data_IF_982683062739
#
_entry.id   IF_982683062739
#
_cell.length_a   1.000
_cell.length_b   1.000
_cell.length_c   1.000
_cell.angle_alpha   90.00
_cell.angle_beta   90.00
_cell.angle_gamma   90.00
#
_symmetry.space_group_name_H-M   'P 1'
#
loop_
_entity.id
_entity.type
_entity.pdbx_description
1 polymer ?
#
# COMPACT_ATOMS: atom_id res chain seq x y z
N UNK A 1 -7.05 7.89 11.93
CA UNK A 1 -8.14 7.35 12.82
C UNK A 1 -7.65 7.01 13.72
N UNK A 2 -6.45 5.52 13.78
CA UNK A 2 -5.97 5.68 15.02
C UNK A 2 -4.92 6.57 16.14
N UNK A 3 -4.39 7.34 15.14
CA UNK A 3 -3.51 8.50 15.88
C UNK A 3 -4.06 9.46 16.75
N UNK A 4 -5.26 9.98 16.41
CA UNK A 4 -6.41 11.02 17.06
C UNK A 4 -7.45 10.46 17.89
N UNK A 5 -7.22 8.82 18.27
CA UNK A 5 -7.95 8.87 19.63
C UNK A 5 -7.16 8.23 20.17
N UNK A 6 -5.74 8.27 20.25
CA UNK A 6 -4.40 8.07 20.85
C UNK A 6 -4.02 9.47 21.88
N UNK A 7 -3.91 10.31 21.45
CA UNK A 7 -3.60 12.06 21.29
C UNK A 7 -5.00 12.52 22.32
N UNK A 8 -6.31 12.67 21.76
CA UNK A 8 -7.28 12.82 22.47
C UNK A 8 -7.95 11.70 23.59
N UNK A 9 -8.47 11.00 23.03
CA UNK A 9 -9.42 10.36 24.18
C UNK A 9 -8.83 9.37 25.14
N UNK A 10 -7.45 9.28 25.48
CA UNK A 10 -6.99 8.43 26.37
C UNK A 10 -5.71 9.19 27.30
N UNK A 11 -5.93 8.97 28.15
CA UNK A 11 -5.50 9.44 29.46
C UNK A 11 -3.53 9.33 29.09
N UNK A 12 -2.84 10.30 29.78
CA UNK A 12 -1.39 10.64 29.55
C UNK A 12 -0.76 9.02 29.95
N UNK A 13 -1.47 8.70 30.99
CA UNK A 13 -0.65 7.61 31.70
C UNK A 13 -1.41 5.91 31.38
N UNK A 14 -1.93 6.12 30.39
CA UNK A 14 -3.20 5.16 30.03
C UNK A 14 -1.71 3.42 29.61
N UNK A 15 -2.33 2.73 30.72
CA UNK A 15 -1.56 1.06 30.48
C UNK A 15 -1.17 0.56 29.36
N UNK A 16 -1.90 1.21 28.36
CA UNK A 16 -1.83 0.69 26.64
C UNK A 16 -0.53 1.08 26.08
N UNK A 17 -0.05 2.84 27.26
CA UNK A 17 0.58 3.66 26.10
C UNK A 17 2.08 3.16 26.89
N UNK A 18 2.25 2.42 28.50
CA UNK A 18 3.46 2.06 28.77
C UNK A 18 3.54 0.84 28.07
N UNK A 19 2.64 -0.42 27.68
CA UNK A 19 2.88 -1.20 27.17
C UNK A 19 3.52 -0.88 25.66
N UNK A 20 2.86 -0.35 24.82
CA UNK A 20 3.26 -0.14 23.34
C UNK A 20 5.21 0.46 23.65
N UNK A 21 5.08 1.98 24.89
CA UNK A 21 6.49 1.66 24.84
C UNK A 21 7.57 0.91 25.28
N UNK A 22 7.21 -0.18 26.18
CA UNK A 22 7.79 -2.04 26.19
C UNK A 22 8.01 -2.45 24.49
N UNK A 23 6.94 -2.28 24.15
CA UNK A 23 7.16 -3.04 22.80
C UNK A 23 8.17 -2.22 21.66
N UNK A 24 8.20 -0.81 21.94
CA UNK A 24 9.03 -0.12 20.97
C UNK A 24 10.26 0.20 21.21
N UNK A 25 10.57 -0.27 22.59
CA UNK A 25 11.84 -0.38 22.80
C UNK A 25 12.84 -2.05 23.25
N UNK A 26 11.83 -2.90 22.94
CA UNK A 26 12.43 -4.12 23.09
C UNK A 26 12.31 -4.63 21.66
N UNK A 27 11.26 -4.42 20.63
CA UNK A 27 11.35 -4.69 19.19
C UNK A 27 11.16 -3.71 18.19
N UNK A 28 11.95 -2.48 18.62
CA UNK A 28 12.34 -0.95 17.49
C UNK A 28 12.11 -1.61 16.08
N UNK A 29 11.58 -0.73 15.40
CA UNK A 29 11.34 -1.15 13.94
C UNK A 29 12.45 -1.10 13.07
N UNK A 30 13.08 -2.30 12.60
CA UNK A 30 14.42 -1.99 12.02
C UNK A 30 13.76 -2.04 10.81
N UNK A 31 14.16 -0.70 9.98
CA UNK A 31 14.03 0.01 8.52
C UNK A 31 13.92 -1.26 7.60
N UNK A 32 15.27 -2.16 7.77
CA UNK A 32 15.41 -3.26 6.62
C UNK A 32 14.60 -4.26 6.96
N UNK A 33 13.65 -4.38 8.01
CA UNK A 33 12.79 -5.69 8.04
C UNK A 33 12.06 -5.90 8.29
N UNK A 34 11.13 -4.60 7.55
CA UNK A 34 9.70 -3.93 7.61
C UNK A 34 8.94 -4.74 6.46
N UNK A 35 7.59 -5.73 7.00
CA UNK A 35 6.76 -6.25 5.63
C UNK A 35 5.16 -5.84 6.69
N UNK A 36 5.35 -4.67 5.33
CA UNK A 36 3.51 -4.25 5.66
C UNK A 36 2.67 -5.47 6.03
N UNK A 37 1.96 -5.02 6.74
CA UNK A 37 0.83 -5.96 7.27
C UNK A 37 1.34 -7.06 8.20
N UNK A 38 2.41 -7.11 8.66
CA UNK A 38 3.76 -7.54 9.82
C UNK A 38 3.88 -7.07 10.76
N UNK A 39 4.09 -5.67 10.73
CA UNK A 39 5.01 -4.66 11.35
C UNK A 39 3.56 -4.25 12.32
N UNK A 40 3.72 -3.75 13.80
CA UNK A 40 3.31 -3.70 14.28
C UNK A 40 3.22 -1.85 14.52
N UNK A 41 4.21 -1.25 14.26
CA UNK A 41 4.27 0.01 14.19
C UNK A 41 4.33 0.42 12.82
N UNK A 42 2.87 0.98 12.41
CA UNK A 42 2.51 1.42 11.07
C UNK A 42 2.48 2.98 11.25
N UNK A 43 3.86 3.78 11.18
CA UNK A 43 4.10 5.21 11.68
C UNK A 43 4.14 5.41 10.28
N UNK A 44 3.44 7.40 10.02
CA UNK A 44 3.74 7.78 8.37
C UNK A 44 3.46 6.98 7.11
N UNK A 45 2.82 6.28 7.14
CA UNK A 45 2.41 5.75 5.66
C UNK A 45 1.82 7.12 4.90
N UNK A 46 2.08 7.16 3.76
CA UNK A 46 1.11 8.19 2.88
C UNK A 46 0.10 6.58 1.60
N UNK A 47 -1.21 7.18 2.28
CA UNK A 47 -2.15 6.16 1.16
C UNK A 47 -2.77 7.53 0.11
N UNK A 48 -2.45 6.85 -1.23
CA UNK A 48 -2.95 7.68 -2.75
C UNK A 48 -4.08 6.74 -2.94
N UNK A 49 -5.37 7.30 -3.19
CA UNK A 49 -6.14 6.75 -3.84
C UNK A 49 -6.82 7.23 -5.32
N UNK A 50 -6.26 6.59 -6.20
CA UNK A 50 -6.90 6.42 -7.70
C UNK A 50 -8.25 6.15 -8.44
N UNK A 51 -8.79 6.94 -8.20
CA UNK A 51 -10.41 6.42 -9.33
C UNK A 51 -10.26 7.31 -10.54
N UNK A 52 -10.83 7.05 -11.65
CA UNK A 52 -11.11 7.28 -13.13
C UNK A 52 -11.57 8.10 -13.19
N UNK A 53 -11.27 9.09 -13.92
CA UNK A 53 -12.12 10.04 -14.00
C UNK A 53 -13.75 10.04 -14.37
N UNK A 54 -13.77 9.28 -15.56
CA UNK A 54 -15.25 9.13 -16.07
C UNK A 54 -16.11 8.30 -14.84
N UNK A 55 -15.27 7.69 -14.06
CA UNK A 55 -15.74 6.46 -13.05
C UNK A 55 -16.01 5.26 -13.54
N UNK A 56 -15.34 4.92 -14.63
CA UNK A 56 -15.16 3.48 -15.05
C UNK A 56 -14.47 2.95 -14.06
N UNK A 57 -14.14 1.81 -14.75
CA UNK A 57 -13.27 0.65 -14.20
C UNK A 57 -11.68 1.06 -14.08
N UNK A 58 -11.11 1.05 -12.91
CA UNK A 58 -9.99 1.28 -12.86
C UNK A 58 -8.71 0.50 -13.38
N UNK A 59 -9.32 -0.93 -13.61
CA UNK A 59 -8.51 -2.13 -13.98
C UNK A 59 -8.08 -2.31 -15.73
N UNK A 60 -8.67 -1.17 -16.17
CA UNK A 60 -8.59 -1.51 -17.75
C UNK A 60 -6.76 -0.58 -18.05
N UNK A 61 -6.46 -1.08 -19.33
CA UNK A 61 -4.72 -1.16 -19.41
C UNK A 61 -4.28 0.62 -19.37
N UNK A 62 -5.55 1.26 -20.00
CA UNK A 62 -4.83 2.77 -20.40
C UNK A 62 -4.69 3.74 -18.79
N UNK A 63 -5.51 3.20 -17.86
CA UNK A 63 -5.80 3.34 -16.46
C UNK A 63 -4.69 3.13 -16.07
N UNK A 64 -4.51 1.52 -15.91
CA UNK A 64 -3.15 1.24 -14.57
C UNK A 64 -2.27 1.80 -15.25
N UNK A 65 -2.00 2.01 -16.54
CA UNK A 65 -0.76 2.98 -17.72
C UNK A 65 -0.47 4.39 -16.71
N UNK A 66 -1.43 4.45 -17.16
CA UNK A 66 -1.33 6.29 -16.03
C UNK A 66 -0.78 6.18 -14.39
N UNK A 67 -1.52 4.79 -13.64
CA UNK A 67 -1.51 4.57 -12.43
C UNK A 67 -0.24 4.64 -12.29
N UNK A 68 0.85 3.46 -12.74
CA UNK A 68 2.26 3.28 -13.04
C UNK A 68 3.06 4.70 -12.99
N UNK A 69 2.60 5.81 -13.99
CA UNK A 69 3.36 6.22 -14.69
C UNK A 69 3.39 7.56 -12.96
N UNK A 70 2.08 7.50 -12.49
CA UNK A 70 1.96 8.22 -11.14
C UNK A 70 3.08 8.05 -10.17
N UNK A 71 2.48 6.13 -9.98
CA UNK A 71 3.85 5.14 -9.08
C UNK A 71 5.32 6.03 -9.26
N UNK A 72 5.61 5.79 -10.39
CA UNK A 72 7.10 6.09 -10.82
C UNK A 72 7.25 7.21 -10.82
N UNK A 73 6.11 8.25 -10.92
CA UNK A 73 6.85 9.46 -10.47
C UNK A 73 6.63 10.04 -9.18
N UNK A 74 6.27 9.34 -8.35
CA UNK A 74 6.08 9.67 -6.98
C UNK A 74 7.48 9.02 -6.07
N UNK A 75 7.67 7.72 -6.57
CA UNK A 75 8.96 7.01 -5.83
C UNK A 75 10.40 7.73 -6.68
N UNK A 76 10.22 8.28 -7.81
CA UNK A 76 11.39 8.72 -8.39
C UNK A 76 11.93 10.39 -8.81
N UNK A 77 11.09 10.94 -8.80
CA UNK A 77 11.47 12.14 -9.06
C UNK A 77 10.79 13.20 -7.83
N UNK A 78 9.78 13.05 -6.74
CA UNK A 78 9.89 13.64 -5.97
C UNK A 78 10.89 13.37 -4.63
N UNK A 79 11.53 14.85 -4.86
CA UNK A 79 12.55 14.82 -3.13
C UNK A 79 12.26 15.73 -2.55
N UNK A 80 12.72 15.90 -1.07
CA UNK A 80 12.22 16.96 -0.33
C UNK A 80 13.70 17.35 0.48
N UNK A 81 13.91 18.50 0.50
CA UNK A 81 15.12 18.72 1.28
C UNK A 81 14.85 18.97 3.16
N UNK A 82 16.43 18.65 3.29
CA UNK A 82 16.24 18.26 4.40
C UNK A 82 15.99 19.97 5.66
N UNK A 83 15.16 20.15 6.88
CA UNK A 83 16.19 20.97 7.48
C UNK A 83 17.26 21.99 7.38
N UNK A 84 18.47 20.96 7.42
CA UNK A 84 19.36 22.01 7.48
C UNK A 84 19.96 21.96 5.81
N UNK A 85 19.19 21.97 4.65
CA UNK A 85 19.45 22.00 3.45
C UNK A 85 20.81 20.78 2.86
N UNK A 86 21.28 20.32 3.44
CA UNK A 86 22.26 19.34 3.25
C UNK A 86 21.97 18.20 2.46
N UNK A 87 21.12 17.48 2.50
CA UNK A 87 21.03 16.31 1.76
C UNK A 87 19.13 16.70 0.78
N UNK A 88 19.04 16.16 0.11
CA UNK A 88 17.63 15.86 -0.80
C UNK A 88 16.99 14.15 -0.68
N UNK A 89 16.02 14.19 -0.09
CA UNK A 89 15.85 12.73 0.57
C UNK A 89 14.91 12.57 -0.55
N UNK A 90 14.91 11.55 -1.50
CA UNK A 90 14.12 10.86 -2.43
C UNK A 90 12.87 9.71 -1.49
N UNK A 91 12.04 9.03 -2.38
CA UNK A 91 11.32 8.10 -1.64
C UNK A 91 12.25 6.83 -1.74
N UNK A 92 13.21 6.22 -1.78
CA UNK A 92 14.04 5.27 -2.23
C UNK A 92 15.07 5.16 -0.33
N UNK A 93 15.64 6.48 -0.35
CA UNK A 93 16.01 6.74 1.16
C UNK A 93 15.25 6.80 2.02
N UNK A 94 13.98 7.34 1.92
CA UNK A 94 13.01 7.28 3.59
C UNK A 94 12.37 5.79 3.46
N UNK A 95 12.10 5.28 2.43
CA UNK A 95 11.04 3.85 2.45
C UNK A 95 11.73 3.01 3.62
N UNK A 96 10.65 2.48 3.86
CA UNK A 96 10.92 0.94 4.90
C UNK A 96 10.94 0.00 3.73
N UNK A 97 11.80 -0.92 3.98
CA UNK A 97 11.82 -1.95 3.01
C UNK A 97 12.12 -3.84 3.89
N UNK A 98 12.41 -4.65 3.06
CA UNK A 98 13.07 -5.54 2.91
C UNK A 98 14.20 -5.94 2.52
N UNK A 99 15.38 -6.22 3.15
CA UNK A 99 16.37 -6.48 2.31
C UNK A 99 17.35 -5.69 1.33
N UNK A 100 16.64 -4.19 1.46
CA UNK A 100 17.26 -2.97 1.17
C UNK A 100 16.58 -2.91 -0.40
N UNK A 101 15.14 -3.56 -0.35
CA UNK A 101 14.08 -3.23 -1.47
C UNK A 101 13.20 -2.56 -0.48
N UNK A 102 12.62 -1.27 -1.09
CA UNK A 102 11.17 -0.41 -0.91
C UNK A 102 10.65 -1.39 -1.05
N UNK A 103 9.40 -1.88 0.37
CA UNK A 103 8.26 -2.10 0.16
C UNK A 103 7.25 -1.31 -0.97
N UNK A 104 6.88 -1.42 -2.25
CA UNK A 104 6.33 -1.32 -3.25
C UNK A 104 5.33 -1.42 -3.86
N UNK A 105 4.35 -0.87 -4.51
CA UNK A 105 2.51 -0.85 -5.24
C UNK A 105 2.77 -2.21 -6.06
N UNK A 106 3.50 -3.53 -5.80
CA UNK A 106 3.35 -4.59 -6.45
C UNK A 106 2.24 -5.17 -7.12
N UNK A 107 1.54 -4.79 -6.30
CA UNK A 107 -0.35 -5.19 -6.71
C UNK A 107 -0.43 -4.76 -8.38
N UNK A 108 0.06 -3.43 -8.57
CA UNK A 108 -0.12 -2.69 -9.50
C UNK A 108 0.48 -3.11 -11.12
N UNK A 109 1.85 -3.48 -10.84
CA UNK A 109 2.33 -4.48 -11.90
C UNK A 109 1.82 -5.97 -11.84
N UNK A 110 0.93 -6.37 -10.64
CA UNK A 110 0.48 -7.75 -10.95
C UNK A 110 -0.96 -7.50 -12.47
N UNK A 111 -1.70 -5.84 -12.01
CA UNK A 111 -2.96 -6.30 -12.53
C UNK A 111 -2.55 -5.23 -14.35
N UNK A 112 -1.30 -5.07 -14.45
CA UNK A 112 -1.13 -4.92 -15.65
C UNK A 112 -0.83 -5.87 -16.45
N UNK A 113 0.05 -7.15 -15.93
CA UNK A 113 0.47 -8.18 -16.63
C UNK A 113 -0.85 -8.87 -16.40
N UNK A 114 -1.97 -8.98 -15.66
CA UNK A 114 -3.43 -9.64 -16.03
C UNK A 114 -3.78 -9.00 -17.15
N UNK A 115 -3.68 -7.68 -17.35
CA UNK A 115 -4.63 -7.26 -18.95
C UNK A 115 -3.92 -7.54 -19.99
N UNK A 116 -2.29 -8.03 -19.87
CA UNK A 116 -1.30 -8.37 -21.15
C UNK A 116 -1.40 -9.80 -21.51
N UNK A 117 -1.73 -10.60 -20.35
CA UNK A 117 -1.34 -11.88 -20.61
C UNK A 117 -2.51 -12.76 -20.31
N UNK A 118 -3.85 -12.01 -20.61
CA UNK A 118 -5.15 -12.59 -20.42
C UNK A 118 -5.25 -12.86 -19.28
N UNK A 119 -6.78 -13.26 -18.54
CA UNK A 119 -6.95 -14.06 -17.27
C UNK A 119 -7.04 -15.18 -17.07
N UNK A 120 -5.11 -15.70 -17.09
CA UNK A 120 -4.93 -16.77 -16.73
C UNK A 120 -4.48 -16.73 -15.43
N UNK A 121 -4.89 -15.54 -14.10
CA UNK A 121 -4.95 -15.49 -13.01
C UNK A 121 -6.21 -15.43 -12.55
N UNK A 122 -6.87 -15.37 -12.13
CA UNK A 122 -8.19 -15.74 -11.24
C UNK A 122 -8.23 -14.68 -10.21
N UNK A 123 -8.94 -13.13 -10.53
CA UNK A 123 -8.68 -12.43 -9.55
C UNK A 123 -9.84 -12.47 -8.64
N UNK A 124 -9.95 -13.40 -7.64
CA UNK A 124 -10.60 -13.39 -6.91
C UNK A 124 -10.85 -12.36 -5.45
N UNK A 125 -12.02 -12.04 -5.27
CA UNK A 125 -11.86 -10.75 -4.00
C UNK A 125 -12.17 -11.61 -2.70
N UNK A 126 -11.69 -11.62 -1.52
CA UNK A 126 -10.53 -10.38 -1.07
C UNK A 126 -9.18 -11.03 -1.35
N UNK A 127 -8.73 -12.25 -1.90
CA UNK A 127 -7.44 -13.04 -2.37
C UNK A 127 -7.30 -13.39 -3.92
N UNK A 128 -5.75 -12.41 -4.31
CA UNK A 128 -5.44 -12.56 -5.74
C UNK A 128 -4.22 -12.56 -5.61
N UNK A 129 -3.92 -13.24 -6.98
CA UNK A 129 -2.24 -13.66 -7.15
C UNK A 129 -2.56 -15.28 -7.39
N UNK A 130 -0.99 -15.77 -7.74
CA UNK A 130 -0.78 -17.48 -7.88
C UNK A 130 -1.16 -17.88 -6.73
N UNK A 131 -1.63 -19.25 -6.59
CA UNK A 131 -1.44 -20.17 -5.63
C UNK A 131 -0.07 -20.10 -4.82
N UNK A 132 0.66 -19.70 -4.89
CA UNK A 132 2.14 -19.57 -3.84
C UNK A 132 2.19 -18.69 -3.12
N UNK A 133 1.76 -17.33 -4.02
CA UNK A 133 2.02 -16.36 -3.16
C UNK A 133 0.74 -15.61 -3.60
N UNK A 134 -0.40 -15.51 -1.81
CA UNK A 134 -1.96 -15.16 -2.24
C UNK A 134 -1.67 -13.74 -2.04
N UNK A 135 -2.20 -12.13 -2.81
CA UNK A 135 -1.64 -11.01 -2.28
C UNK A 135 -3.04 -10.93 -1.73
N UNK A 136 -3.63 -10.33 -0.88
CA UNK A 136 -4.94 -9.25 -0.20
C UNK A 136 -5.03 -8.54 -0.98
N UNK A 137 -6.09 -8.48 -1.83
CA UNK A 137 -6.85 -7.68 -2.13
C UNK A 137 -7.85 -5.96 -1.62
N UNK A 138 -8.14 -6.59 -0.52
CA UNK A 138 -9.04 -5.79 0.29
C UNK A 138 -8.35 -4.62 0.74
N UNK A 139 -7.27 -4.10 0.87
CA UNK A 139 -6.05 -2.39 0.94
C UNK A 139 -6.24 -2.05 -0.56
N UNK A 140 -6.11 -2.58 -1.87
CA UNK A 140 -5.72 -2.42 -2.55
C UNK A 140 -6.38 -2.16 -3.73
N UNK A 141 -7.98 -2.14 -3.77
CA UNK A 141 -9.16 -2.15 -4.40
C UNK A 141 -10.40 -1.95 -4.03
N UNK A 142 -10.96 -0.63 -4.70
CA UNK A 142 -12.30 -0.38 -3.72
C UNK A 142 -13.54 0.04 -5.12
N UNK A 143 -14.71 -0.70 -4.40
CA UNK A 143 -16.14 -0.33 -5.04
C UNK A 143 -15.98 -1.59 -6.32
N UNK A 144 -15.84 -2.42 -5.65
CA UNK A 144 -15.87 -3.36 -6.74
C UNK A 144 -17.10 -4.28 -7.37
N UNK A 145 -17.25 -4.82 -8.35
CA UNK A 145 -18.14 -5.51 -9.00
C UNK A 145 -17.57 -6.98 -9.04
N UNK A 146 -18.01 -7.97 -8.44
CA UNK A 146 -17.97 -9.13 -8.71
C UNK A 146 -18.88 -10.11 -9.91
N UNK A 147 -18.72 -10.88 -10.07
CA UNK A 147 -19.16 -12.06 -10.95
C UNK A 147 -19.83 -12.60 -9.78
N UNK A 148 -21.14 -12.72 -9.82
CA UNK A 148 -22.10 -13.80 -9.04
C UNK A 148 -21.91 -15.23 -9.30
N UNK A 149 -20.91 -15.60 -10.38
CA UNK A 149 -20.84 -17.30 -10.27
C UNK A 149 -19.58 -17.65 -9.65
N UNK A 150 -18.33 -16.99 -9.75
CA UNK A 150 -17.06 -17.05 -9.63
C UNK A 150 -16.74 -16.53 -8.73
N UNK A 151 -17.09 -15.56 -7.94
CA UNK A 151 -16.75 -14.26 -7.33
C UNK A 151 -15.42 -13.60 -7.99
N UNK A 152 -15.29 -14.29 -8.97
CA UNK A 152 -14.20 -13.06 -10.08
C UNK A 152 -14.10 -11.51 -9.87
N UNK A 153 -13.14 -10.48 -9.75
CA UNK A 153 -13.38 -9.07 -10.12
C UNK A 153 -14.28 -8.92 -11.51
N UNK A 154 -14.90 -8.11 -11.50
CA UNK A 154 -15.08 -8.00 -12.93
C UNK A 154 -14.80 -6.12 -13.03
N UNK A 155 -14.88 -5.50 -12.26
CA UNK A 155 -14.49 -4.58 -12.18
C UNK A 155 -13.86 -3.59 -11.21
N UNK A 156 -13.10 -2.51 -11.16
CA UNK A 156 -13.22 -1.92 -9.48
C UNK A 156 -13.29 -0.73 -9.73
N UNK A 157 -13.93 0.54 -9.46
CA UNK A 157 -13.70 1.84 -9.16
C UNK A 157 -12.67 2.63 -8.89
N UNK A 158 -11.93 1.95 -7.54
CA UNK A 158 -11.19 2.65 -6.70
C UNK A 158 -10.03 1.79 -6.74
N UNK A 159 -8.03 2.68 -6.45
CA UNK A 159 -7.30 1.75 -6.45
C UNK A 159 -6.47 2.80 -6.05
N UNK A 160 -5.59 1.64 -4.52
CA UNK A 160 -4.58 2.34 -3.57
C UNK A 160 -3.08 2.01 -4.50
#
# INVERSE_FOLDING_TARGET
>A
IFVFIAYVFTPRDARWKRELGTFSRLWPLDENKFIAGKSFETKRFVNILCKAKDGGNVLQPEILDEIDLLNRFISENITVPTTDGRFQLSYQDLCLGYDWKCSANEHIEMFRQMTQVGRVIELTYPKGGNKDTPAYLGTAIGDIKLNKTDGTVQAAKIIQ
#
